data_IF_931979430527
#
_entry.id   IF_931979430527
#
_cell.length_a   1.000
_cell.length_b   1.000
_cell.length_c   1.000
_cell.angle_alpha   90.00
_cell.angle_beta   90.00
_cell.angle_gamma   90.00
#
_symmetry.space_group_name_H-M   'P 1'
#
loop_
_entity.id
_entity.type
_entity.pdbx_description
1 polymer ?
#
# COMPACT_ATOMS: atom_id res chain seq x y z
N UNK A 1 -2.85 24.73 50.54
CA UNK A 1 -1.91 25.23 49.47
C UNK A 1 -1.27 24.45 48.36
N UNK A 2 -0.26 23.22 49.12
CA UNK A 2 0.47 22.33 47.99
C UNK A 2 -0.77 21.22 47.40
N UNK A 3 -1.88 20.78 48.38
CA UNK A 3 -3.01 20.22 47.27
C UNK A 3 -3.18 20.85 46.08
N UNK A 4 -3.55 21.98 46.33
CA UNK A 4 -4.33 22.93 44.84
C UNK A 4 -3.50 22.37 43.85
N UNK A 5 -2.28 22.78 44.21
CA UNK A 5 -1.13 22.40 42.67
C UNK A 5 -0.68 20.89 42.19
N UNK A 6 -1.26 20.62 43.13
CA UNK A 6 -0.86 18.93 42.77
C UNK A 6 -2.16 18.38 42.00
N UNK A 7 -3.31 18.46 42.22
CA UNK A 7 -4.62 18.46 41.47
C UNK A 7 -4.70 19.13 39.77
N UNK A 8 -3.80 19.96 40.02
CA UNK A 8 -4.00 21.13 39.05
C UNK A 8 -2.98 20.08 37.90
N UNK A 9 -1.43 19.98 38.10
CA UNK A 9 -0.57 19.21 37.53
C UNK A 9 -1.34 17.52 36.96
N UNK A 10 -2.39 16.77 38.07
CA UNK A 10 -2.71 16.24 37.66
C UNK A 10 -3.59 15.93 36.29
N UNK A 11 -4.64 16.93 36.49
CA UNK A 11 -5.32 17.40 35.10
C UNK A 11 -4.61 17.73 34.34
N UNK A 12 -3.22 18.46 34.39
CA UNK A 12 -2.72 18.72 33.46
C UNK A 12 -1.83 17.68 32.67
N UNK A 13 -1.68 16.63 33.49
CA UNK A 13 -0.91 15.44 32.55
C UNK A 13 -2.18 13.89 31.84
N UNK A 14 -3.58 14.36 32.53
CA UNK A 14 -4.87 13.83 32.14
C UNK A 14 -5.22 14.33 30.68
N UNK A 15 -5.01 15.79 30.33
CA UNK A 15 -5.41 16.42 29.40
C UNK A 15 -4.18 16.46 28.07
N UNK A 16 -3.50 15.82 28.57
CA UNK A 16 -1.98 15.65 27.69
C UNK A 16 -2.14 13.94 27.03
N UNK A 17 -2.85 13.12 28.04
CA UNK A 17 -2.84 11.68 27.57
C UNK A 17 -4.13 11.42 26.94
N UNK A 18 -5.19 12.59 27.15
CA UNK A 18 -6.49 12.72 26.16
C UNK A 18 -6.13 13.39 25.13
N UNK A 19 -5.45 13.94 24.89
CA UNK A 19 -4.93 14.23 23.44
C UNK A 19 -4.87 13.58 22.00
N UNK A 20 -5.72 13.41 21.01
CA UNK A 20 -5.99 12.54 20.04
C UNK A 20 -4.34 12.47 19.49
N UNK A 21 -3.32 11.63 20.01
CA UNK A 21 -2.40 11.48 19.57
C UNK A 21 -2.79 10.25 18.49
N UNK A 22 -4.16 9.96 18.20
CA UNK A 22 -4.50 8.45 17.30
C UNK A 22 -5.38 9.46 16.20
N UNK A 23 -5.17 10.55 15.81
CA UNK A 23 -5.76 10.74 14.40
C UNK A 23 -4.87 10.10 13.26
N UNK A 24 -3.62 9.81 13.51
CA UNK A 24 -3.19 9.23 12.66
C UNK A 24 -3.31 7.40 12.88
N UNK A 25 -4.15 7.13 11.72
CA UNK A 25 -4.09 5.74 11.71
C UNK A 25 -2.43 5.24 11.39
N UNK A 26 -1.52 5.44 12.42
CA UNK A 26 -0.60 4.87 11.87
C UNK A 26 -0.72 2.98 11.32
N UNK A 27 -0.11 3.37 9.67
CA UNK A 27 0.13 2.10 9.22
C UNK A 27 1.11 1.34 9.94
N UNK A 28 0.25 0.45 10.77
CA UNK A 28 1.47 -0.74 11.19
C UNK A 28 2.24 -1.73 9.98
N UNK A 29 3.08 -0.65 9.60
CA UNK A 29 4.17 -1.71 8.86
C UNK A 29 4.57 -3.03 9.36
N UNK A 30 5.30 -3.38 10.91
CA UNK A 30 5.43 -3.98 11.39
C UNK A 30 5.34 -5.80 11.08
N UNK A 31 4.11 -6.11 10.39
CA UNK A 31 3.84 -7.01 9.44
C UNK A 31 4.17 -6.85 8.33
N UNK A 32 4.27 -5.86 7.67
CA UNK A 32 4.04 -5.72 5.86
C UNK A 32 5.50 -5.82 5.54
N UNK A 33 5.87 -6.39 4.37
CA UNK A 33 7.16 -6.51 3.73
C UNK A 33 6.95 -5.45 2.80
N UNK A 34 7.98 -4.44 2.71
CA UNK A 34 8.69 -3.92 1.71
C UNK A 34 8.63 -3.97 0.29
N UNK A 35 8.20 -3.67 -0.50
CA UNK A 35 8.37 -4.22 -2.12
C UNK A 35 9.19 -3.05 -2.48
N UNK A 36 10.20 -3.37 -3.26
CA UNK A 36 11.50 -3.36 -3.70
C UNK A 36 11.71 -3.32 -5.29
N UNK A 37 10.45 -4.44 -5.61
CA UNK A 37 10.62 -4.47 -7.58
C UNK A 37 11.95 -5.68 -7.52
N UNK A 38 11.95 -6.32 -6.37
CA UNK A 38 12.98 -7.31 -7.36
C UNK A 38 12.49 -8.53 -6.79
N UNK A 39 11.58 -8.83 -6.21
CA UNK A 39 10.54 -10.53 -6.00
C UNK A 39 9.74 -9.91 -6.80
N UNK A 40 9.23 -10.27 -7.39
CA UNK A 40 7.83 -10.57 -8.61
C UNK A 40 6.75 -11.46 -8.70
N UNK A 41 6.89 -12.14 -7.42
CA UNK A 41 6.30 -13.08 -7.11
C UNK A 41 5.50 -13.10 -5.59
N UNK A 42 4.27 -12.67 -5.02
CA UNK A 42 3.82 -12.19 -4.24
C UNK A 42 3.11 -13.55 -3.68
N UNK A 43 3.34 -14.04 -2.23
CA UNK A 43 2.25 -15.12 -1.93
C UNK A 43 1.52 -13.72 -0.74
N UNK A 44 1.10 -15.27 -0.02
CA UNK A 44 -0.07 -14.49 0.84
C UNK A 44 0.66 -13.46 1.75
N UNK A 45 0.18 -12.62 1.88
CA UNK A 45 0.41 -11.47 2.74
C UNK A 45 0.52 -9.87 2.55
N UNK A 46 0.79 -9.18 3.04
CA UNK A 46 0.83 -7.15 2.82
C UNK A 46 1.61 -6.98 2.61
N UNK A 47 1.90 -6.34 1.62
CA UNK A 47 3.23 -5.71 1.00
C UNK A 47 2.96 -3.67 0.62
N UNK A 48 3.91 -3.33 0.82
CA UNK A 48 4.12 -1.83 0.80
C UNK A 48 5.28 -1.03 -0.10
N UNK A 49 5.21 0.23 -0.99
CA UNK A 49 6.26 0.74 -1.02
C UNK A 49 6.63 1.13 -0.29
N UNK A 50 8.10 1.86 -0.28
CA UNK A 50 8.64 2.58 1.06
C UNK A 50 9.28 3.73 0.13
N UNK A 51 8.91 3.44 -1.04
CA UNK A 51 9.45 4.67 -1.99
C UNK A 51 9.29 4.36 -3.54
N UNK A 52 8.96 5.45 -4.51
CA UNK A 52 8.81 5.16 -6.04
C UNK A 52 9.38 3.89 -6.06
N UNK A 53 9.04 2.79 -6.87
CA UNK A 53 9.67 1.83 -7.56
C UNK A 53 9.40 1.41 -8.87
N UNK A 54 10.31 1.38 -9.60
CA UNK A 54 10.76 0.47 -11.06
C UNK A 54 10.83 -0.80 -10.95
N UNK A 55 9.96 -1.64 -11.67
CA UNK A 55 9.93 -3.05 -11.68
C UNK A 55 10.28 -3.43 -13.31
N UNK A 56 11.11 -4.33 -13.67
CA UNK A 56 11.05 -4.79 -15.21
C UNK A 56 10.27 -6.12 -15.55
N UNK A 57 9.26 -6.58 -14.95
CA UNK A 57 8.49 -7.16 -15.48
C UNK A 57 7.04 -7.33 -14.32
N UNK A 58 6.59 -8.67 -14.54
CA UNK A 58 5.25 -8.59 -14.33
C UNK A 58 5.21 -9.56 -12.57
N UNK A 59 4.23 -8.66 -12.12
CA UNK A 59 4.08 -9.18 -10.82
C UNK A 59 2.69 -10.24 -10.87
N UNK A 60 3.71 -11.39 -10.14
CA UNK A 60 2.52 -12.27 -10.22
C UNK A 60 1.97 -12.91 -8.69
N UNK A 61 0.79 -12.71 -8.58
CA UNK A 61 -0.20 -12.91 -7.52
C UNK A 61 -0.12 -14.38 -7.34
N UNK A 62 0.27 -15.03 -6.48
CA UNK A 62 0.30 -16.69 -5.80
C UNK A 62 -0.40 -16.54 -4.20
N UNK A 63 -1.22 -15.81 -4.04
CA UNK A 63 -1.93 -15.57 -2.39
C UNK A 63 -3.04 -15.04 -2.70
N UNK A 64 -3.81 -14.65 -1.30
CA UNK A 64 -4.17 -13.59 -0.82
C UNK A 64 -3.21 -12.36 -0.73
N UNK A 65 -3.09 -11.19 -1.35
CA UNK A 65 -1.78 -9.92 -1.87
C UNK A 65 -3.07 -8.63 -1.13
N UNK A 66 -2.27 -8.42 -0.67
CA UNK A 66 -2.78 -6.91 -0.19
C UNK A 66 -1.22 -5.67 -0.62
N UNK A 67 -1.81 -4.75 -1.26
CA UNK A 67 -0.57 -3.91 -1.81
C UNK A 67 -1.06 -2.49 -1.83
N UNK A 68 0.23 -1.53 -0.71
CA UNK A 68 -0.27 -0.69 -0.36
C UNK A 68 0.60 0.58 -1.29
N UNK A 69 -0.11 1.32 -1.68
CA UNK A 69 0.86 2.16 -2.93
C UNK A 69 1.66 3.25 -1.78
N UNK A 70 0.89 3.98 -0.55
CA UNK A 70 1.73 4.08 0.30
C UNK A 70 1.90 5.73 0.04
N UNK A 71 1.44 6.13 -1.11
CA UNK A 71 2.00 7.53 -1.99
C UNK A 71 2.63 7.70 -2.73
N UNK A 72 3.12 6.40 -3.45
CA UNK A 72 4.26 6.50 -4.05
C UNK A 72 3.89 5.47 -5.32
N UNK A 73 4.83 6.16 -6.34
CA UNK A 73 4.59 5.57 -8.09
C UNK A 73 5.53 4.38 -8.18
N UNK A 74 4.23 3.06 -8.71
CA UNK A 74 4.74 1.52 -8.88
C UNK A 74 5.17 1.77 -10.56
N UNK A 75 6.00 1.75 -11.29
CA UNK A 75 5.95 1.90 -12.88
C UNK A 75 6.69 0.48 -13.25
N UNK A 76 6.10 0.10 -14.28
CA UNK A 76 7.04 -1.07 -15.08
C UNK A 76 7.76 -0.58 -16.28
N UNK A 77 8.97 -1.09 -16.56
CA UNK A 77 9.84 -0.66 -17.69
C UNK A 77 9.82 -2.05 -18.81
N UNK A 78 9.37 -2.56 -18.11
CA UNK A 78 8.88 -4.18 -19.46
C UNK A 78 8.18 -3.41 -20.65
N UNK A 79 8.12 -3.78 -21.78
CA UNK A 79 6.95 -3.83 -22.73
C UNK A 79 6.27 -4.86 -23.24
N UNK A 80 5.14 -4.48 -23.12
CA UNK A 80 3.75 -5.66 -23.83
C UNK A 80 3.49 -6.29 -23.06
N UNK A 81 3.66 -6.14 -21.56
CA UNK A 81 3.78 -6.79 -20.44
C UNK A 81 2.20 -6.60 -19.59
N UNK A 82 1.31 -7.31 -18.38
CA UNK A 82 0.85 -6.80 -17.53
C UNK A 82 1.70 -6.72 -16.28
N UNK A 83 0.98 -5.51 -15.45
CA UNK A 83 1.79 -5.20 -14.70
C UNK A 83 1.39 -6.00 -13.15
N UNK A 84 0.61 -6.71 -12.79
CA UNK A 84 0.16 -7.52 -12.10
C UNK A 84 -0.64 -9.07 -13.11
N UNK A 85 -0.69 -10.13 -12.81
CA UNK A 85 -1.21 -11.32 -12.75
C UNK A 85 -2.01 -12.22 -11.95
N UNK A 86 -3.12 -12.24 -12.00
CA UNK A 86 -4.01 -12.56 -10.50
C UNK A 86 -4.79 -14.00 -11.44
N UNK A 87 -4.24 -14.68 -10.70
CA UNK A 87 -4.81 -16.55 -11.57
C UNK A 87 -5.82 -16.81 -10.75
N UNK A 88 -6.55 -18.04 -11.13
CA UNK A 88 -7.39 -18.86 -10.56
C UNK A 88 -7.46 -18.83 -8.74
N UNK A 89 -8.25 -18.51 -8.17
CA UNK A 89 -8.67 -18.50 -6.65
C UNK A 89 -7.25 -17.51 -5.86
N UNK A 90 -6.74 -16.49 -6.63
CA UNK A 90 -5.94 -15.62 -5.87
C UNK A 90 -6.85 -14.35 -5.98
N UNK A 91 -6.29 -13.21 -4.67
CA UNK A 91 -7.10 -12.60 -4.64
C UNK A 91 -5.64 -11.54 -4.49
N UNK A 92 -6.00 -9.69 -5.19
CA UNK A 92 -4.82 -8.81 -4.99
C UNK A 92 -5.92 -7.42 -4.79
N UNK A 93 -5.83 -7.19 -3.40
CA UNK A 93 -6.00 -6.02 -3.13
C UNK A 93 -5.40 -4.65 -2.88
N UNK A 94 -5.68 -3.38 -4.00
CA UNK A 94 -4.85 -2.41 -3.93
C UNK A 94 -5.70 -1.53 -3.10
N UNK A 95 -4.70 -1.00 -2.44
CA UNK A 95 -4.80 0.25 -1.99
C UNK A 95 -3.92 1.42 -1.77
N UNK A 96 -4.38 2.46 -1.19
CA UNK A 96 -3.17 3.67 -1.59
C UNK A 96 -3.15 4.50 0.37
N UNK A 97 -2.60 4.01 0.82
CA UNK A 97 -2.65 4.61 2.68
C UNK A 97 -2.17 6.35 2.57
N UNK A 98 -1.43 6.31 1.61
CA UNK A 98 -0.81 7.96 1.93
C UNK A 98 -1.70 8.43 0.42
N UNK A 99 -0.95 9.56 -0.68
CA UNK A 99 -2.02 10.48 -1.47
C UNK A 99 -1.08 10.57 -2.43
N UNK A 100 -1.64 10.38 -3.73
CA UNK A 100 -1.58 10.07 -5.07
C UNK A 100 -0.71 8.93 -5.66
N UNK A 101 -0.72 7.74 -4.89
CA UNK A 101 -0.61 6.43 -5.20
C UNK A 101 -0.70 6.27 -6.45
N UNK A 102 0.69 5.71 -7.14
CA UNK A 102 -0.01 5.43 -8.82
C UNK A 102 0.91 4.24 -8.87
N UNK A 103 -0.17 3.31 -10.29
CA UNK A 103 0.16 2.46 -10.90
C UNK A 103 0.59 3.12 -12.24
N UNK A 104 2.02 2.95 -13.00
CA UNK A 104 2.22 3.84 -13.76
C UNK A 104 2.84 2.50 -15.03
N UNK A 105 1.55 2.66 -15.96
CA UNK A 105 2.02 1.23 -17.20
C UNK A 105 2.99 1.80 -18.43
N UNK A 106 3.52 3.44 -18.15
CA UNK A 106 4.33 3.89 -19.24
C UNK A 106 3.56 4.18 -20.40
N UNK A 107 2.71 3.76 -20.78
CA UNK A 107 1.70 3.52 -22.29
C UNK A 107 2.37 2.31 -23.20
N UNK A 108 2.93 1.17 -22.23
CA UNK A 108 3.90 0.27 -22.87
C UNK A 108 3.25 -1.21 -22.53
N UNK A 109 3.08 -1.03 -21.01
CA UNK A 109 2.30 -1.91 -20.69
C UNK A 109 0.88 -2.18 -20.04
N UNK A 110 0.04 -3.17 -19.56
CA UNK A 110 -1.21 -3.08 -19.25
C UNK A 110 -1.54 -2.97 -17.71
N UNK A 111 -2.27 -2.61 -17.10
CA UNK A 111 -2.33 -2.64 -15.44
C UNK A 111 -2.44 -4.12 -15.01
N UNK A 112 -3.34 -4.81 -15.51
CA UNK A 112 -4.01 -5.86 -14.73
C UNK A 112 -4.57 -7.13 -15.66
N UNK A 113 -4.12 -8.38 -15.25
CA UNK A 113 -4.46 -9.57 -16.26
C UNK A 113 -4.95 -10.38 -14.71
N UNK A 114 -6.38 -10.39 -15.25
CA UNK A 114 -7.28 -11.47 -13.80
C UNK A 114 -7.55 -12.90 -15.21
N UNK A 115 -7.62 -13.46 -14.20
CA UNK A 115 -7.97 -15.14 -15.08
C UNK A 115 -8.67 -15.94 -13.81
N UNK A 116 -9.92 -15.80 -13.35
CA UNK A 116 -10.20 -16.64 -12.34
C UNK A 116 -9.73 -16.33 -11.17
N UNK A 117 -9.23 -15.06 -10.88
CA UNK A 117 -8.86 -14.66 -9.73
C UNK A 117 -9.69 -13.64 -9.57
N UNK A 118 -9.30 -12.36 -8.35
CA UNK A 118 -10.09 -11.71 -7.42
C UNK A 118 -8.99 -10.50 -7.20
N UNK A 119 -9.85 -9.07 -8.41
CA UNK A 119 -8.71 -7.95 -7.90
C UNK A 119 -9.98 -6.84 -7.00
N UNK A 120 -9.15 -6.28 -6.29
CA UNK A 120 -10.15 -5.58 -5.38
C UNK A 120 -9.40 -3.93 -5.45
N UNK A 121 -10.10 -2.58 -6.06
CA UNK A 121 -9.19 -1.74 -5.94
C UNK A 121 -10.21 -0.78 -4.47
N UNK A 122 -9.44 -0.50 -3.64
CA UNK A 122 -10.14 0.20 -2.51
C UNK A 122 -9.32 1.90 -2.99
N UNK A 123 -8.50 2.03 -3.26
CA UNK A 123 -8.26 3.67 -3.41
C UNK A 123 -6.94 3.24 -4.11
N UNK A 124 -6.52 4.20 -5.70
CA UNK A 124 -5.22 3.89 -6.68
C UNK A 124 -5.12 5.20 -7.42
N UNK A 125 -4.37 5.64 -7.80
CA UNK A 125 -4.33 5.93 -9.70
C UNK A 125 -3.86 4.94 -10.25
N UNK A 126 -4.68 4.64 -11.56
CA UNK A 126 -4.35 3.68 -12.35
C UNK A 126 -3.98 4.68 -13.94
N UNK A 127 -2.32 4.68 -13.96
CA UNK A 127 -2.63 5.83 -15.23
C UNK A 127 -1.72 5.49 -16.49
N UNK A 128 -1.31 5.55 -17.82
CA UNK A 128 -0.80 5.22 -18.95
C UNK A 128 -0.35 4.20 -18.92
N UNK A 129 -2.31 3.28 -19.02
CA UNK A 129 -1.55 1.82 -19.19
C UNK A 129 -2.69 1.55 -20.73
N UNK A 130 -1.63 0.81 -20.88
CA UNK A 130 -1.76 0.56 -22.74
C UNK A 130 -3.49 -0.42 -22.75
N UNK A 131 -4.28 -0.30 -23.54
CA UNK A 131 -5.20 -1.24 -23.87
C UNK A 131 -5.24 -2.39 -24.64
#
# INVERSE_FOLDING_TARGET
MKKRIFSFLTALCLCLTLLPTAVRAENNWESWTIFDGTNLNLSDGSYYLGGNVTMSGEITISGAVTFDLNGYTLTCNATDEDMFCVYDGKTLTIKDSGTDGTIDGQNKNCGFSVSSGTLILESSIIANCRD
#
